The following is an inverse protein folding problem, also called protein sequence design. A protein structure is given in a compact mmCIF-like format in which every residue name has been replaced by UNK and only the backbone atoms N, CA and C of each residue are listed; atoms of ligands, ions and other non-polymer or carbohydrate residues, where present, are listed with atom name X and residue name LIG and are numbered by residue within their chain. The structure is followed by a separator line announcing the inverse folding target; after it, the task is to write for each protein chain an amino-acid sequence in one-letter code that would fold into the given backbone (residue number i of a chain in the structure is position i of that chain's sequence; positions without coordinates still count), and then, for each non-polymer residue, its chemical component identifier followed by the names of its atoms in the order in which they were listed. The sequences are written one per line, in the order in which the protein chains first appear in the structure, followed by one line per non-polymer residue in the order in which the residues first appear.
data_IF_380732629803
#
_entry.id   IF_380732629803
#
_cell.length_a   1.000
_cell.length_b   1.000
_cell.length_c   1.000
_cell.angle_alpha   90.00
_cell.angle_beta   90.00
_cell.angle_gamma   90.00
#
_symmetry.space_group_name_H-M   'P 1'
#
loop_
_entity.id
_entity.type
_entity.pdbx_description
1 polymer ?
#
# COMPACT_ATOMS: atom_id res chain seq x y z
N UNK A 1 24.42 -7.62 -8.49
CA UNK A 1 25.11 -9.42 -8.45
C UNK A 1 24.74 -9.57 -6.89
N UNK A 2 24.03 -10.29 -6.38
CA UNK A 2 23.28 -11.15 -5.15
C UNK A 2 24.04 -11.96 -5.04
N UNK A 3 25.18 -11.95 -4.83
CA UNK A 3 26.25 -13.34 -4.80
C UNK A 3 26.05 -14.00 -3.56
N UNK A 4 25.92 -13.08 -2.65
CA UNK A 4 26.72 -13.11 -1.03
C UNK A 4 25.56 -13.83 -0.26
N UNK A 5 24.42 -14.25 -0.23
CA UNK A 5 23.61 -14.40 0.55
C UNK A 5 22.18 -15.40 -0.19
N UNK A 6 21.81 -16.78 0.51
CA UNK A 6 21.52 -17.61 -0.10
C UNK A 6 19.65 -16.75 -0.27
N UNK A 7 19.41 -16.17 -1.33
CA UNK A 7 18.07 -15.13 -1.43
C UNK A 7 17.99 -15.52 -2.72
N UNK A 8 16.69 -16.63 -3.14
CA UNK A 8 15.93 -16.97 -4.19
C UNK A 8 14.95 -15.91 -4.67
N UNK A 9 14.79 -15.83 -5.94
CA UNK A 9 13.71 -14.98 -6.83
C UNK A 9 12.36 -15.30 -6.64
N UNK A 10 11.70 -14.67 -6.46
CA UNK A 10 9.98 -15.25 -6.60
C UNK A 10 9.59 -14.22 -7.44
N UNK A 11 9.81 -14.82 -9.19
CA UNK A 11 9.62 -14.01 -10.16
C UNK A 11 8.80 -15.70 -11.17
N UNK A 12 7.92 -15.40 -12.35
CA UNK A 12 7.62 -16.46 -13.26
C UNK A 12 7.60 -15.38 -14.29
N UNK A 13 8.29 -14.34 -14.74
CA UNK A 13 8.47 -13.32 -15.57
C UNK A 13 7.16 -12.79 -16.41
N UNK A 14 5.66 -12.80 -15.56
CA UNK A 14 4.68 -12.18 -15.65
C UNK A 14 4.75 -10.68 -15.36
N UNK A 15 4.04 -9.68 -16.66
CA UNK A 15 4.17 -8.45 -16.50
C UNK A 15 3.69 -7.85 -15.06
N UNK A 16 4.57 -7.00 -14.63
CA UNK A 16 4.21 -6.66 -12.97
C UNK A 16 4.02 -5.16 -13.63
N UNK A 17 4.09 -4.39 -14.69
CA UNK A 17 3.99 -2.91 -14.67
C UNK A 17 3.71 -2.92 -16.38
N UNK A 18 2.73 -1.98 -16.26
CA UNK A 18 2.22 -1.43 -17.72
C UNK A 18 2.75 0.11 -18.25
N UNK A 19 3.16 0.76 -19.25
CA UNK A 19 3.25 2.07 -19.15
C UNK A 19 2.43 2.18 -20.32
N UNK A 20 1.56 3.47 -19.77
CA UNK A 20 0.34 4.15 -21.01
C UNK A 20 1.21 4.93 -22.22
N UNK A 21 2.44 5.61 -21.67
CA UNK A 21 3.01 6.45 -22.59
C UNK A 21 3.84 5.43 -24.27
N UNK A 22 4.00 3.80 -23.36
CA UNK A 22 4.73 3.38 -24.62
C UNK A 22 4.10 1.72 -24.75
N UNK A 23 2.62 2.20 -24.58
CA UNK A 23 2.13 1.00 -24.30
C UNK A 23 3.29 -0.77 -24.08
N UNK A 24 3.93 -0.50 -23.38
CA UNK A 24 4.61 -1.91 -22.76
C UNK A 24 4.38 -2.31 -22.15
N UNK A 25 4.21 -3.76 -22.03
CA UNK A 25 4.17 -4.39 -20.46
C UNK A 25 5.75 -5.07 -20.06
N UNK A 26 6.01 -4.88 -18.97
CA UNK A 26 7.65 -4.62 -18.28
C UNK A 26 7.50 -5.48 -16.66
N UNK A 27 8.82 -6.10 -17.01
CA UNK A 27 8.68 -6.63 -15.76
C UNK A 27 9.58 -5.75 -14.13
N UNK A 28 9.27 -5.03 -13.95
CA UNK A 28 9.99 -4.09 -12.49
C UNK A 28 10.38 -4.56 -11.51
N UNK A 29 9.16 -4.85 -10.96
CA UNK A 29 8.97 -5.79 -9.35
C UNK A 29 9.80 -6.38 -9.91
N UNK A 30 10.39 -6.92 -8.41
CA UNK A 30 11.01 -8.73 -7.67
C UNK A 30 10.97 -8.47 -6.63
N UNK A 31 10.60 -10.06 -6.33
CA UNK A 31 10.24 -10.44 -4.64
C UNK A 31 11.59 -11.12 -4.94
N UNK A 32 12.19 -11.42 -3.47
CA UNK A 32 13.19 -12.42 -3.26
C UNK A 32 12.73 -12.83 -1.61
N UNK A 33 13.35 -14.37 -1.75
CA UNK A 33 13.30 -14.78 -0.46
C UNK A 33 13.76 -15.74 0.10
N UNK A 34 14.61 -16.14 1.47
CA UNK A 34 15.41 -17.29 1.60
C UNK A 34 15.06 -18.39 0.97
N UNK A 35 16.26 -18.89 0.78
CA UNK A 35 15.96 -20.77 0.24
C UNK A 35 15.18 -21.39 1.28
N UNK A 36 15.32 -21.13 2.24
CA UNK A 36 14.49 -22.23 3.39
C UNK A 36 13.06 -21.86 3.04
N UNK A 37 12.40 -21.29 2.89
CA UNK A 37 11.37 -20.46 2.83
C UNK A 37 10.64 -20.54 1.18
N UNK A 38 11.94 -20.49 0.27
CA UNK A 38 11.33 -20.58 -0.87
C UNK A 38 10.31 -21.88 -1.41
N UNK A 39 10.63 -23.42 -1.26
CA UNK A 39 9.35 -23.65 -1.99
C UNK A 39 8.49 -24.14 -1.02
N UNK A 40 8.02 -22.80 -0.19
CA UNK A 40 6.92 -22.19 0.82
C UNK A 40 5.81 -21.61 0.05
N UNK A 41 6.57 -20.58 -1.00
CA UNK A 41 5.98 -19.77 -1.47
C UNK A 41 5.81 -19.92 -2.88
N UNK A 42 4.52 -19.32 -3.50
CA UNK A 42 3.77 -19.31 -4.43
C UNK A 42 3.99 -17.62 -4.69
N UNK A 43 3.96 -17.40 -6.24
CA UNK A 43 3.84 -16.09 -6.63
C UNK A 43 3.28 -16.01 -7.83
N UNK A 44 2.38 -14.85 -8.01
CA UNK A 44 1.43 -14.57 -8.84
C UNK A 44 1.30 -12.93 -9.17
N UNK A 45 1.32 -12.40 -10.42
CA UNK A 45 0.72 -11.43 -10.70
C UNK A 45 -1.04 -11.33 -10.86
N UNK A 46 -1.42 -9.99 -10.03
CA UNK A 46 -3.34 -10.26 -9.93
C UNK A 46 -3.84 -9.32 -10.91
N UNK A 47 -4.89 -9.15 -11.61
CA UNK A 47 -5.45 -7.97 -11.89
C UNK A 47 -5.47 -6.49 -11.67
N UNK A 48 -5.17 -6.00 -13.03
CA UNK A 48 -5.11 -4.20 -12.81
C UNK A 48 -6.09 -3.68 -11.94
N UNK A 49 -5.85 -2.89 -11.31
CA UNK A 49 -6.51 -2.04 -9.76
C UNK A 49 -6.61 -0.39 -9.83
N UNK A 50 -6.21 -0.56 -12.03
CA UNK A 50 -6.51 1.36 -12.27
C UNK A 50 -4.90 1.83 -12.05
N UNK A 51 -3.53 0.97 -11.70
CA UNK A 51 -2.78 2.19 -11.85
C UNK A 51 -2.13 1.25 -12.84
N UNK A 52 -0.73 1.82 -13.28
CA UNK A 52 0.14 1.34 -14.09
C UNK A 52 0.85 0.01 -13.41
N UNK A 53 1.07 -0.13 -12.20
CA UNK A 53 1.56 -1.55 -11.77
C UNK A 53 0.58 -2.50 -11.61
N UNK A 54 0.90 -3.35 -12.01
CA UNK A 54 0.25 -4.73 -11.51
C UNK A 54 0.44 -5.32 -10.09
N UNK A 55 -0.31 -5.64 -9.32
CA UNK A 55 -0.14 -6.05 -8.06
C UNK A 55 0.27 -7.54 -7.67
N UNK A 56 1.54 -8.06 -6.64
CA UNK A 56 2.09 -9.22 -6.47
C UNK A 56 1.33 -9.62 -5.50
N UNK A 57 0.86 -11.11 -5.65
CA UNK A 57 0.54 -11.91 -4.62
C UNK A 57 1.41 -13.21 -4.01
N UNK A 58 2.41 -12.68 -3.23
CA UNK A 58 2.79 -14.23 -2.78
C UNK A 58 1.92 -14.90 -1.90
N UNK A 59 2.06 -16.13 -1.62
CA UNK A 59 1.69 -16.96 -0.40
C UNK A 59 2.11 -17.67 0.00
N UNK A 60 2.59 -17.77 1.11
CA UNK A 60 3.81 -18.87 2.29
C UNK A 60 2.84 -19.62 2.92
N UNK A 61 3.02 -20.80 2.79
CA UNK A 61 2.70 -21.67 3.27
C UNK A 61 3.41 -22.82 4.79
N UNK A 62 2.84 -22.14 5.81
CA UNK A 62 3.25 -22.34 6.92
C UNK A 62 2.11 -23.30 8.03
N UNK A 63 2.84 -24.39 8.48
CA UNK A 63 1.93 -24.39 9.86
C UNK A 63 2.38 -23.77 10.95
N UNK A 64 1.41 -22.61 11.29
CA UNK A 64 2.04 -21.82 12.39
C UNK A 64 0.66 -21.88 13.59
N UNK A 65 1.68 -22.31 14.34
CA UNK A 65 1.24 -22.10 16.30
C UNK A 65 0.59 -20.66 16.08
N UNK A 66 -0.60 -20.61 15.87
CA UNK A 66 -1.05 -18.70 16.23
C UNK A 66 -1.03 -18.81 17.69
N UNK A 67 -0.13 -17.84 18.00
CA UNK A 67 -0.88 -16.79 19.50
C UNK A 67 -1.34 -15.78 19.33
N UNK A 68 -2.43 -15.62 19.79
CA UNK A 68 -3.66 -14.37 19.40
C UNK A 68 -3.04 -13.59 20.23
N UNK A 69 -2.23 -12.56 20.46
CA UNK A 69 -2.30 -11.49 20.98
C UNK A 69 -3.49 -10.53 20.62
N UNK A 70 -4.31 -10.12 21.38
CA UNK A 70 -5.90 -9.66 21.77
C UNK A 70 -5.50 -8.11 21.90
N UNK A 71 -3.92 -7.43 22.15
CA UNK A 71 -3.40 -6.22 22.14
C UNK A 71 -3.53 -4.94 21.71
N UNK A 72 -3.92 -5.29 20.17
CA UNK A 72 -4.23 -3.78 19.04
C UNK A 72 -5.10 -4.35 18.31
N UNK A 73 -6.06 -4.36 18.08
CA UNK A 73 -7.01 -4.11 17.17
C UNK A 73 -7.26 -2.91 17.05
N UNK A 74 -7.27 -2.55 15.63
CA UNK A 74 -8.12 -0.97 15.19
C UNK A 74 -9.70 -1.23 15.80
N UNK A 75 -10.05 -0.74 16.37
CA UNK A 75 -11.49 -0.88 16.66
C UNK A 75 -12.04 0.16 15.51
N UNK A 76 -12.66 0.14 14.84
CA UNK A 76 -13.14 0.67 13.81
C UNK A 76 -14.90 1.03 14.13
N UNK A 77 -15.27 0.59 15.29
CA UNK A 77 -16.83 0.93 15.94
C UNK A 77 -16.85 1.82 16.84
N UNK A 78 -15.68 2.02 17.00
CA UNK A 78 -15.44 3.11 18.11
C UNK A 78 -14.91 4.95 17.59
N UNK A 79 -14.75 4.69 16.43
CA UNK A 79 -14.11 5.65 15.54
C UNK A 79 -15.69 6.81 15.13
N UNK A 80 -15.63 7.69 16.11
CA UNK A 80 -16.69 8.37 15.58
C UNK A 80 -16.36 9.24 14.02
N UNK A 81 -17.06 8.80 13.12
CA UNK A 81 -16.60 9.22 11.75
C UNK A 81 -17.31 10.97 11.48
N UNK A 82 -18.41 10.44 11.81
CA UNK A 82 -19.55 12.30 11.87
C UNK A 82 -18.76 13.26 12.57
N UNK A 83 -18.29 13.23 13.60
CA UNK A 83 -17.52 14.26 14.46
C UNK A 83 -16.03 14.59 13.57
N UNK A 84 -15.53 13.41 12.61
CA UNK A 84 -14.45 13.81 12.12
C UNK A 84 -14.44 14.52 10.53
N UNK A 85 -15.74 14.20 10.09
CA UNK A 85 -16.41 14.70 8.66
C UNK A 85 -16.76 15.97 9.12
N UNK A 86 -17.59 16.61 10.42
CA UNK A 86 -17.80 18.15 10.65
C UNK A 86 -16.04 18.71 10.92
N UNK A 87 -15.19 18.19 11.41
CA UNK A 87 -14.35 18.46 11.83
C UNK A 87 -13.44 19.34 10.64
N UNK A 88 -13.39 18.13 9.72
CA UNK A 88 -12.55 18.31 8.39
C UNK A 88 -13.47 19.28 7.49
N UNK A 89 -14.84 19.11 7.18
CA UNK A 89 -16.06 20.00 6.45
C UNK A 89 -15.83 21.62 7.34
N UNK A 90 -15.61 21.62 8.64
CA UNK A 90 -15.46 23.07 9.02
C UNK A 90 -14.04 23.85 8.78
N UNK A 91 -13.10 22.91 8.89
CA UNK A 91 -11.73 23.27 8.43
C UNK A 91 -11.60 23.91 6.68
N UNK A 92 -12.11 22.83 5.97
CA UNK A 92 -12.48 23.03 4.66
C UNK A 92 -12.94 24.34 3.85
N UNK A 93 -14.08 24.81 4.89
CA UNK A 93 -14.70 25.89 4.91
C UNK A 93 -14.03 27.37 4.80
N UNK A 94 -13.40 27.07 6.07
CA UNK A 94 -12.57 28.39 7.01
C UNK A 94 -11.49 28.87 5.63
N UNK A 95 -11.27 28.11 4.59
CA UNK A 95 -10.17 29.28 3.27
C UNK A 95 -10.66 28.57 2.28
N UNK A 96 -11.20 29.33 1.25
CA UNK A 96 -11.32 28.90 -0.41
C UNK A 96 -10.25 28.35 -0.65
N UNK A 97 -10.27 26.76 -1.19
CA UNK A 97 -9.21 26.48 -2.59
C UNK A 97 -9.38 27.25 -3.26
N UNK A 98 -7.53 27.67 -3.50
CA UNK A 98 -7.37 28.34 -4.66
C UNK A 98 -7.27 27.27 -5.74
N UNK A 99 -7.44 28.09 -6.94
CA UNK A 99 -6.93 27.14 -8.42
C UNK A 99 -5.65 26.71 -8.20
N UNK A 100 -4.59 27.01 -7.76
CA UNK A 100 -3.55 26.22 -7.55
C UNK A 100 -3.26 25.40 -6.42
N UNK A 101 -3.87 23.92 -6.93
CA UNK A 101 -3.53 22.84 -6.42
C UNK A 101 -2.70 22.31 -5.50
N UNK A 102 -1.22 22.78 -5.57
CA UNK A 102 -0.15 22.47 -5.09
C UNK A 102 -0.27 23.42 -3.88
N UNK A 103 -0.99 24.42 -3.94
CA UNK A 103 -1.24 25.32 -2.59
C UNK A 103 -1.98 24.81 -1.78
N UNK A 104 -3.33 24.28 -2.41
CA UNK A 104 -4.21 23.51 -1.89
C UNK A 104 -3.57 22.71 -1.29
N UNK A 105 -3.01 21.31 -2.00
CA UNK A 105 -2.64 21.08 -1.22
C UNK A 105 -1.94 20.89 -0.25
N UNK A 106 -1.01 21.46 -0.06
CA UNK A 106 -0.07 22.02 1.14
C UNK A 106 -1.12 22.45 1.97
N UNK A 107 -2.03 23.34 2.14
CA UNK A 107 -3.23 23.75 3.01
C UNK A 107 -4.11 22.77 3.53
N UNK A 108 -4.12 21.90 2.74
CA UNK A 108 -4.80 20.44 3.14
C UNK A 108 -4.21 19.57 4.18
N UNK A 109 -2.86 19.58 3.60
CA UNK A 109 -2.01 18.58 4.78
C UNK A 109 -1.95 19.31 5.92
N UNK A 110 -1.94 20.57 5.87
CA UNK A 110 -1.13 20.87 7.41
C UNK A 110 -2.37 21.26 7.56
N UNK A 111 -3.68 21.19 7.69
CA UNK A 111 -5.40 21.57 8.45
C UNK A 111 -5.25 19.90 9.10
N UNK A 112 -5.28 19.01 7.88
CA UNK A 112 -5.38 17.37 8.56
C UNK A 112 -4.29 16.85 9.72
N UNK A 113 -3.13 17.60 9.65
CA UNK A 113 -1.77 17.26 10.81
C UNK A 113 -2.24 18.21 11.97
N UNK A 114 -3.41 19.25 12.27
CA UNK A 114 -3.92 19.79 13.31
C UNK A 114 -4.80 19.24 13.70
N UNK A 115 -6.15 18.23 12.94
CA UNK A 115 -7.18 17.89 13.21
C UNK A 115 -6.89 16.30 14.05
N UNK A 116 -5.48 16.19 14.58
CA UNK A 116 -5.39 14.62 15.29
C UNK A 116 -6.01 14.93 16.64
N UNK A 117 -6.96 14.61 17.15
CA UNK A 117 -7.80 14.37 17.88
C UNK A 117 -7.10 13.59 19.06
N UNK A 118 -6.73 13.84 19.94
CA UNK A 118 -6.69 13.54 21.36
C UNK A 118 -7.63 11.97 22.08
#
# INVERSE_FOLDING_TARGET
MMDDKEFMILKDGSPNHSSFSYNTSEVFDISITSADIFPQCTWSVLEHIGRDHFPILIKYSKRQRVVINWDKFWNFEKVNWDSFREAVDICLASEPMTVDLTRSWTIFKKKLSLTRLD
#
